data_IF_607251180489
#
_entry.id   IF_607251180489
#
_cell.length_a   1.000
_cell.length_b   1.000
_cell.length_c   1.000
_cell.angle_alpha   90.00
_cell.angle_beta   90.00
_cell.angle_gamma   90.00
#
_symmetry.space_group_name_H-M   'P 1'
#
loop_
_entity.id
_entity.type
_entity.pdbx_description
1 polymer ?
#
# COMPACT_ATOMS: atom_id res chain seq x y z
N UNK A 1 -18.41 -2.42 -49.99
CA UNK A 1 -17.38 -1.28 -49.25
C UNK A 1 -17.45 -1.00 -48.71
N UNK A 2 -18.88 0.20 -48.14
CA UNK A 2 -18.88 1.28 -47.10
C UNK A 2 -19.36 -0.05 -45.85
N UNK A 3 -19.87 -1.11 -46.36
CA UNK A 3 -20.44 -1.81 -44.95
C UNK A 3 -19.44 -2.59 -44.20
N UNK A 4 -18.36 -2.92 -45.22
CA UNK A 4 -17.17 -3.61 -45.10
C UNK A 4 -16.39 -2.88 -43.98
N UNK A 5 -16.24 -1.62 -44.65
CA UNK A 5 -15.36 -0.77 -44.14
C UNK A 5 -15.74 -0.02 -42.68
N UNK A 6 -17.05 -0.16 -42.13
CA UNK A 6 -17.61 0.23 -41.36
C UNK A 6 -17.40 -0.99 -40.49
N UNK A 7 -17.83 -2.40 -40.31
CA UNK A 7 -17.70 -3.77 -40.02
C UNK A 7 -16.01 -3.33 -39.03
N UNK A 8 -14.99 -2.84 -40.25
CA UNK A 8 -13.37 -2.61 -39.43
C UNK A 8 -13.63 -1.97 -38.70
N UNK A 9 -14.07 -0.77 -39.04
CA UNK A 9 -13.54 0.27 -37.90
C UNK A 9 -14.62 -0.37 -36.16
N UNK A 10 -15.67 -1.20 -36.79
CA UNK A 10 -16.17 -0.92 -35.33
C UNK A 10 -15.34 -2.07 -34.61
N UNK A 11 -14.84 -2.90 -35.05
CA UNK A 11 -13.76 -4.51 -34.96
C UNK A 11 -12.66 -3.71 -33.94
N UNK A 12 -11.88 -3.00 -34.91
CA UNK A 12 -10.92 -1.94 -34.43
C UNK A 12 -11.05 -0.85 -32.95
N UNK A 13 -12.16 -0.32 -33.16
CA UNK A 13 -12.68 0.55 -32.19
C UNK A 13 -12.76 -0.68 -30.45
N UNK A 14 -13.10 -1.61 -30.74
CA UNK A 14 -13.71 -2.69 -29.62
C UNK A 14 -12.05 -3.11 -29.02
N UNK A 15 -11.13 -3.04 -30.18
CA UNK A 15 -9.74 -3.73 -29.29
C UNK A 15 -9.17 -2.49 -28.40
N UNK A 16 -9.23 -1.29 -29.11
CA UNK A 16 -9.02 0.03 -28.16
C UNK A 16 -9.40 -0.16 -26.74
N UNK A 17 -10.63 -0.46 -26.35
CA UNK A 17 -11.41 -0.93 -25.21
C UNK A 17 -10.95 -1.61 -24.06
N UNK A 18 -10.11 -2.63 -24.50
CA UNK A 18 -9.43 -3.15 -23.13
C UNK A 18 -8.49 -2.35 -22.33
N UNK A 19 -9.35 -1.64 -21.43
CA UNK A 19 -8.33 -0.99 -20.06
C UNK A 19 -7.28 -1.51 -20.17
N UNK A 20 -6.36 -1.23 -19.83
CA UNK A 20 -5.01 -1.75 -19.74
C UNK A 20 -4.67 -2.20 -18.53
N UNK A 21 -4.99 -2.74 -17.66
CA UNK A 21 -5.12 -2.96 -16.14
C UNK A 21 -3.89 -3.74 -15.79
N UNK A 22 -2.42 -2.74 -15.57
CA UNK A 22 -1.52 -3.90 -14.78
C UNK A 22 -1.45 -4.38 -13.62
N UNK A 23 -0.94 -5.16 -13.40
CA UNK A 23 -0.91 -5.92 -12.22
C UNK A 23 -0.07 -5.17 -11.26
N UNK A 24 -0.68 -5.11 -10.19
CA UNK A 24 0.59 -4.45 -9.08
C UNK A 24 1.45 -5.06 -8.69
N UNK A 25 2.96 -4.81 -8.95
CA UNK A 25 4.32 -5.00 -8.51
C UNK A 25 4.59 -5.12 -7.26
N UNK A 26 4.12 -4.16 -6.30
CA UNK A 26 4.71 -3.73 -5.04
C UNK A 26 3.63 -3.04 -4.38
N UNK A 27 3.34 -3.46 -2.77
CA UNK A 27 3.00 -3.35 -1.88
C UNK A 27 3.05 -2.04 -1.05
N UNK A 28 2.80 -0.42 -0.67
CA UNK A 28 3.65 0.25 0.03
C UNK A 28 2.39 0.29 1.39
N UNK A 29 4.12 0.17 2.92
CA UNK A 29 3.68 -0.58 3.91
C UNK A 29 4.24 0.47 4.68
N UNK A 30 3.23 1.60 5.22
CA UNK A 30 3.74 2.94 6.14
C UNK A 30 3.16 2.30 7.76
N UNK A 31 4.14 2.97 8.15
CA UNK A 31 3.85 2.01 9.83
C UNK A 31 4.36 3.66 10.62
N UNK A 32 3.40 3.77 11.36
CA UNK A 32 3.37 4.68 12.65
C UNK A 32 3.73 4.33 13.92
N UNK A 33 5.21 4.72 14.28
CA UNK A 33 5.98 3.72 15.03
C UNK A 33 6.69 4.99 15.95
N UNK A 34 7.19 4.43 16.60
CA UNK A 34 8.10 5.02 17.95
C UNK A 34 9.02 4.69 18.98
N UNK A 35 10.68 5.10 19.19
CA UNK A 35 11.37 3.94 19.69
C UNK A 35 10.76 4.18 21.13
N UNK A 36 10.15 4.77 21.78
CA UNK A 36 8.99 5.09 23.18
C UNK A 36 7.88 4.27 23.10
N UNK A 37 7.53 2.72 21.70
CA UNK A 37 6.00 2.28 21.65
C UNK A 37 6.72 1.02 21.79
N UNK A 38 5.88 0.44 23.39
CA UNK A 38 6.56 -1.00 23.76
C UNK A 38 5.74 -2.20 22.74
N UNK A 39 4.93 -1.77 21.43
CA UNK A 39 4.51 -2.40 21.35
C UNK A 39 4.67 -2.54 19.34
N UNK A 40 5.65 -1.43 19.42
CA UNK A 40 6.27 -1.14 17.91
C UNK A 40 6.91 -2.64 17.29
N UNK A 41 7.40 -3.47 18.35
CA UNK A 41 8.34 -4.39 18.25
C UNK A 41 7.94 -5.67 16.91
N UNK A 42 6.78 -5.40 17.37
CA UNK A 42 5.69 -6.66 16.61
C UNK A 42 5.40 -6.01 15.43
N UNK A 43 5.26 -4.74 14.91
CA UNK A 43 4.63 -4.30 13.87
C UNK A 43 6.50 -4.46 12.69
N UNK A 44 7.21 -4.18 13.71
CA UNK A 44 8.86 -4.52 13.04
C UNK A 44 8.80 -5.87 12.37
N UNK A 45 8.80 -7.09 13.62
CA UNK A 45 8.81 -8.26 13.15
C UNK A 45 7.85 -8.57 11.93
N UNK A 46 6.63 -8.26 12.05
CA UNK A 46 5.77 -8.42 11.26
C UNK A 46 5.89 -7.92 9.14
N UNK A 47 6.78 -6.68 9.55
CA UNK A 47 7.01 -6.55 8.16
C UNK A 47 8.43 -6.69 7.57
N UNK A 48 9.29 -7.05 8.69
CA UNK A 48 10.08 -7.92 8.18
C UNK A 48 9.91 -9.54 7.70
N UNK A 49 8.99 -9.69 8.02
CA UNK A 49 8.50 -11.58 8.03
C UNK A 49 7.85 -11.54 6.60
N UNK A 50 7.12 -10.44 6.16
CA UNK A 50 6.50 -10.08 4.87
C UNK A 50 7.88 -9.93 3.78
N UNK A 51 8.47 -9.21 4.06
CA UNK A 51 9.80 -9.68 3.50
C UNK A 51 10.32 -10.96 2.98
N UNK A 52 10.71 -11.68 4.43
CA UNK A 52 11.32 -12.79 4.28
C UNK A 52 10.65 -13.84 3.77
N UNK A 53 9.12 -13.92 3.41
CA UNK A 53 8.39 -14.35 2.76
C UNK A 53 8.15 -14.37 1.55
N UNK A 54 8.64 -13.13 0.75
CA UNK A 54 8.59 -13.04 -0.36
C UNK A 54 8.13 -12.14 -1.06
N UNK A 55 7.13 -10.94 -0.09
CA UNK A 55 6.00 -10.63 -0.02
C UNK A 55 7.09 -9.03 -0.64
N UNK A 56 6.41 -8.25 -1.93
CA UNK A 56 6.78 -7.24 -2.39
C UNK A 56 6.57 -6.01 -2.04
N UNK A 57 7.09 -5.66 -0.68
CA UNK A 57 6.93 -4.63 -0.20
C UNK A 57 7.97 -3.28 0.16
N UNK A 58 7.18 -1.73 -0.36
CA UNK A 58 7.89 -1.20 0.20
C UNK A 58 7.75 -0.31 1.92
N UNK A 59 8.68 -0.34 2.44
CA UNK A 59 8.21 -0.42 3.94
C UNK A 59 9.14 1.13 4.44
N UNK A 60 8.10 2.31 5.04
CA UNK A 60 7.92 3.09 5.12
C UNK A 60 7.57 3.37 6.86
N UNK A 61 8.85 3.61 8.03
CA UNK A 61 8.37 3.60 9.24
C UNK A 61 8.39 5.38 9.50
N UNK A 62 7.33 5.51 10.14
CA UNK A 62 6.75 7.01 9.97
C UNK A 62 6.93 7.38 12.07
N UNK A 63 8.05 7.76 12.49
CA UNK A 63 8.72 8.47 13.63
C UNK A 63 7.75 9.34 14.04
N UNK A 64 6.86 8.82 15.25
CA UNK A 64 6.05 10.08 15.86
C UNK A 64 7.19 10.11 17.65
N UNK A 65 7.19 11.63 18.21
CA UNK A 65 7.86 12.19 19.34
C UNK A 65 8.81 11.11 19.94
N UNK A 66 9.82 10.80 18.54
CA UNK A 66 11.11 10.74 19.24
C UNK A 66 12.32 11.50 18.55
N UNK A 67 13.43 11.23 18.32
CA UNK A 67 14.67 11.71 17.52
C UNK A 67 14.43 11.31 16.43
N UNK A 68 13.99 10.45 15.67
CA UNK A 68 13.96 10.21 14.36
C UNK A 68 12.80 10.79 13.95
N UNK A 69 11.56 11.43 14.73
CA UNK A 69 10.69 11.75 13.89
C UNK A 69 10.49 13.65 13.00
N UNK A 70 10.28 13.69 12.22
CA UNK A 70 10.48 14.92 11.46
C UNK A 70 8.81 15.68 10.94
N UNK A 71 9.16 16.16 9.96
CA UNK A 71 7.87 17.23 9.70
C UNK A 71 6.96 15.94 8.62
N UNK A 72 7.86 15.29 8.03
CA UNK A 72 6.97 14.62 6.69
C UNK A 72 6.62 13.10 7.80
N UNK A 73 7.47 12.51 8.43
CA UNK A 73 6.59 11.59 9.35
C UNK A 73 5.33 11.74 10.01
N UNK A 74 5.35 13.28 10.64
CA UNK A 74 4.24 13.53 11.21
C UNK A 74 3.26 14.11 10.54
N UNK A 75 3.25 14.87 9.69
CA UNK A 75 2.52 14.68 7.73
C UNK A 75 1.66 13.55 7.70
N UNK A 76 2.59 12.19 7.24
CA UNK A 76 1.84 11.19 7.33
C UNK A 76 1.11 10.45 8.20
N UNK A 77 1.51 10.26 9.69
CA UNK A 77 0.59 10.17 10.80
C UNK A 77 -0.75 10.92 10.77
N UNK A 78 -0.30 11.97 10.32
CA UNK A 78 -1.50 12.75 10.51
C UNK A 78 -2.69 12.70 9.15
N UNK A 79 -2.31 12.92 7.95
CA UNK A 79 -2.69 12.60 6.57
C UNK A 79 -3.58 10.92 6.99
N UNK A 80 -3.27 9.89 7.87
CA UNK A 80 -3.84 8.71 8.04
C UNK A 80 -5.20 8.92 9.40
N UNK A 81 -4.78 9.84 10.10
CA UNK A 81 -5.64 10.40 11.30
C UNK A 81 -4.33 8.94 12.35
N UNK A 82 -3.77 8.59 12.69
CA UNK A 82 -3.00 7.75 13.12
C UNK A 82 -3.14 8.31 15.06
N UNK A 83 -4.06 7.95 15.70
CA UNK A 83 -3.57 7.61 17.10
C UNK A 83 -3.31 7.06 18.08
N UNK A 84 -3.17 5.61 17.27
CA UNK A 84 -2.35 4.72 18.62
C UNK A 84 -1.29 4.09 17.67
N UNK A 85 -0.46 3.35 18.24
CA UNK A 85 0.64 3.03 17.98
C UNK A 85 1.20 1.79 18.13
N UNK A 86 2.01 0.82 17.68
CA UNK A 86 1.70 1.10 15.97
C UNK A 86 0.48 1.07 15.14
N UNK A 87 0.47 1.80 14.30
CA UNK A 87 -0.63 1.38 12.88
C UNK A 87 0.13 1.16 11.84
N UNK A 88 0.30 -0.14 11.14
CA UNK A 88 0.38 0.32 9.70
C UNK A 88 -1.00 0.05 8.28
N UNK A 89 -0.14 0.94 7.65
CA UNK A 89 -1.27 0.82 6.44
C UNK A 89 -0.87 0.56 5.10
N UNK A 90 -1.54 -0.09 4.36
CA UNK A 90 -1.17 -0.80 3.10
C UNK A 90 -2.00 0.03 2.10
N UNK A 91 -0.73 0.44 1.09
CA UNK A 91 -1.07 1.31 0.56
C UNK A 91 -2.10 2.55 0.50
N UNK A 92 -2.15 3.18 1.83
CA UNK A 92 -2.96 4.28 2.31
C UNK A 92 -4.63 3.82 2.48
N UNK A 93 -4.59 2.58 2.30
CA UNK A 93 -6.31 2.10 1.99
C UNK A 93 -6.56 1.21 3.41
N UNK A 94 -5.72 0.70 4.01
CA UNK A 94 -6.41 -0.87 4.88
C UNK A 94 -5.07 -0.79 5.84
N UNK A 95 -5.67 -0.23 7.33
CA UNK A 95 -4.36 -0.22 8.45
C UNK A 95 -5.13 -1.19 9.62
N UNK A 96 -3.85 -1.64 10.08
CA UNK A 96 -3.62 -2.47 11.26
C UNK A 96 -3.20 -1.55 12.29
N UNK A 97 -4.28 -1.42 13.62
CA UNK A 97 -3.63 -0.52 14.71
C UNK A 97 -3.83 -1.66 15.69
N UNK A 98 -2.39 -1.38 16.72
CA UNK A 98 -1.49 -1.84 17.69
C UNK A 98 -0.95 -3.02 16.83
N UNK A 99 0.21 -3.81 17.74
CA UNK A 99 1.24 -4.58 17.74
C UNK A 99 1.16 -5.34 18.68
N UNK A 100 2.56 -6.26 18.55
CA UNK A 100 3.05 -7.25 20.07
C UNK A 100 3.98 -6.74 20.56
N UNK A 101 4.49 -6.79 21.81
CA UNK A 101 5.82 -6.97 22.33
C UNK A 101 7.14 -7.61 21.82
N UNK A 102 6.21 -9.12 21.49
CA UNK A 102 7.23 -10.35 21.68
C UNK A 102 6.55 -10.82 20.05
N UNK A 103 5.79 -10.68 19.96
CA UNK A 103 5.12 -11.65 18.43
C UNK A 103 5.28 -10.91 17.39
N UNK A 104 5.48 -11.07 15.95
CA UNK A 104 5.53 -10.47 15.37
C UNK A 104 3.58 -10.68 14.90
N UNK A 105 3.69 -9.30 14.04
CA UNK A 105 2.46 -9.47 13.39
C UNK A 105 2.48 -9.80 12.19
N UNK A 106 3.00 -10.72 11.61
CA UNK A 106 2.85 -11.15 10.15
C UNK A 106 1.54 -11.66 9.72
N UNK A 107 0.69 -12.17 10.80
CA UNK A 107 -0.48 -12.92 10.30
C UNK A 107 -1.74 -12.29 10.15
N UNK A 108 -1.35 -10.80 10.89
CA UNK A 108 -2.18 -9.79 10.58
C UNK A 108 -2.35 -9.23 9.46
N UNK A 109 -0.89 -8.73 8.96
CA UNK A 109 -0.59 -8.17 8.24
C UNK A 109 -0.74 -8.84 6.67
N UNK A 110 -0.38 -9.75 6.51
CA UNK A 110 -0.34 -11.10 5.53
C UNK A 110 -2.17 -10.86 4.55
N UNK A 111 -3.04 -10.73 5.17
CA UNK A 111 -4.38 -10.98 4.57
C UNK A 111 -4.44 -8.62 4.34
N UNK A 112 -3.87 -7.95 4.75
CA UNK A 112 -3.96 -6.52 4.06
C UNK A 112 -2.88 -6.64 2.94
N UNK A 113 -2.00 -7.00 2.63
CA UNK A 113 -1.23 -7.43 1.81
C UNK A 113 -1.56 -8.15 0.65
N UNK A 114 -2.15 -9.35 0.82
CA UNK A 114 -2.88 -9.73 0.03
C UNK A 114 -4.18 -9.02 -0.57
N UNK A 115 -5.08 -8.08 0.38
CA UNK A 115 -6.26 -7.83 -0.85
C UNK A 115 -5.34 -6.20 -1.43
N UNK A 116 -4.18 -5.82 -0.99
CA UNK A 116 -3.62 -4.68 -1.72
C UNK A 116 -2.89 -5.22 -3.00
N UNK A 117 -2.20 -6.05 -2.91
CA UNK A 117 -1.78 -6.76 -4.01
C UNK A 117 -2.43 -6.77 -5.10
N UNK A 118 -3.67 -7.33 -4.95
CA UNK A 118 -4.84 -8.09 -5.54
C UNK A 118 -5.41 -6.43 -6.32
N UNK A 119 -5.44 -5.70 -6.04
CA UNK A 119 -6.08 -4.35 -6.93
C UNK A 119 -5.05 -4.22 -8.13
N UNK A 120 -5.69 -3.93 -8.96
CA UNK A 120 -5.57 -4.24 -10.62
C UNK A 120 -5.33 -2.45 -10.52
N UNK A 121 -4.13 -1.68 -11.07
CA UNK A 121 -4.01 -0.52 -11.13
C UNK A 121 -4.49 0.18 -12.78
N UNK A 122 -5.67 1.10 -12.56
CA UNK A 122 -5.37 1.33 -13.74
C UNK A 122 -5.07 2.78 -14.17
N UNK A 123 -4.17 2.54 -15.24
CA UNK A 123 -3.23 4.03 -15.88
C UNK A 123 -4.13 5.17 -15.95
N UNK A 124 -5.30 5.21 -15.46
CA UNK A 124 -5.88 6.62 -15.69
C UNK A 124 -5.81 7.60 -14.05
N UNK A 125 -5.34 6.33 -12.55
CA UNK A 125 -5.18 6.69 -11.76
C UNK A 125 -3.44 7.68 -11.75
N UNK A 126 -2.78 7.10 -12.47
CA UNK A 126 -1.81 7.96 -13.07
C UNK A 126 -1.36 9.69 -12.81
N UNK A 127 -2.55 10.15 -13.27
CA UNK A 127 -2.59 11.26 -13.70
C UNK A 127 -3.24 12.15 -12.32
N UNK A 128 -3.24 11.65 -11.61
CA UNK A 128 -4.62 12.43 -10.26
C UNK A 128 -3.98 12.66 -9.42
N UNK A 129 -2.09 12.22 -9.10
CA UNK A 129 -1.29 12.61 -8.02
C UNK A 129 0.23 13.01 -9.10
N UNK A 130 -0.24 14.18 -9.89
CA UNK A 130 1.16 15.23 -10.16
C UNK A 130 0.47 16.16 -8.96
N UNK A 131 1.70 16.71 -8.05
CA UNK A 131 1.69 18.02 -7.22
C UNK A 131 1.62 19.22 -8.32
#
# INVERSE_FOLDING_TARGET
MKKALLSIVFTMATIFLMAQTAPREMVVVEVGTGTWCQYCPGAAMGVDDLLANGKKVAVVENHNGDSYANNYSNARNTLYGISGFPTATFDGNQAVVGGNHTSSMYSSYLPKYNAAIAICRNDHDRNTYRP
#
